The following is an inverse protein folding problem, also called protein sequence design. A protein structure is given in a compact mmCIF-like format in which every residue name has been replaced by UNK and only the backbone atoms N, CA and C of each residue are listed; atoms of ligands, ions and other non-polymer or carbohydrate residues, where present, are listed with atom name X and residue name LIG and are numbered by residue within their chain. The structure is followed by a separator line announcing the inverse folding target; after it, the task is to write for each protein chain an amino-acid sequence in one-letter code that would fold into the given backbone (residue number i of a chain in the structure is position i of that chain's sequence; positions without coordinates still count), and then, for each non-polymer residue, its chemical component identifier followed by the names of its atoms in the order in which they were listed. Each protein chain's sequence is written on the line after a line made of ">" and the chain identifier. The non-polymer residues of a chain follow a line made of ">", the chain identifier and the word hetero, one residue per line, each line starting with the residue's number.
data_IF_182843097184
#
_entry.id   IF_182843097184
#
_cell.length_a   1.000
_cell.length_b   1.000
_cell.length_c   1.000
_cell.angle_alpha   90.00
_cell.angle_beta   90.00
_cell.angle_gamma   90.00
#
_symmetry.space_group_name_H-M   'P 1'
#
loop_
_entity.id
_entity.type
_entity.pdbx_description
1 polymer ?
#
# COMPACT_ATOMS: atom_id res chain seq x y z
N UNK A 1 -4.81 9.66 20.65
CA UNK A 1 -3.69 8.57 21.63
C UNK A 1 -3.77 8.43 22.35
N UNK A 2 -3.59 7.40 22.95
CA UNK A 2 -2.82 5.75 22.55
C UNK A 2 -4.21 5.12 22.01
N UNK A 3 -5.58 5.76 22.41
CA UNK A 3 -6.67 4.43 22.09
C UNK A 3 -7.45 5.40 20.62
N UNK A 4 -7.21 4.01 20.16
CA UNK A 4 -8.32 4.08 18.14
C UNK A 4 -9.60 4.56 18.40
N UNK A 5 -10.10 4.18 19.60
CA UNK A 5 -11.50 4.67 19.92
C UNK A 5 -11.64 6.01 20.12
N UNK A 6 -10.52 6.95 20.42
CA UNK A 6 -10.61 7.90 20.66
C UNK A 6 -11.08 8.91 18.99
N UNK A 7 -10.38 8.44 18.15
CA UNK A 7 -10.84 9.03 16.99
C UNK A 7 -12.58 8.55 16.34
N UNK A 8 -13.47 7.68 16.89
CA UNK A 8 -14.76 7.31 16.67
C UNK A 8 -15.19 8.29 17.69
N UNK A 9 -14.65 8.42 19.28
CA UNK A 9 -15.62 9.08 19.99
C UNK A 9 -15.63 10.97 19.57
N UNK A 10 -14.52 11.99 18.91
CA UNK A 10 -14.13 12.86 18.60
C UNK A 10 -15.10 12.83 17.31
N UNK A 11 -15.35 12.05 16.26
CA UNK A 11 -16.18 12.29 15.08
C UNK A 11 -17.35 12.24 15.59
N UNK A 12 -17.95 11.36 16.25
CA UNK A 12 -19.03 11.53 17.06
C UNK A 12 -19.30 12.88 17.72
N UNK A 13 -18.47 13.19 18.87
CA UNK A 13 -18.39 14.91 20.05
C UNK A 13 -18.26 16.12 18.53
N UNK A 14 -17.73 15.63 17.66
CA UNK A 14 -17.49 17.31 16.93
C UNK A 14 -18.82 17.09 15.88
N UNK A 15 -19.79 16.05 15.98
CA UNK A 15 -20.44 16.10 14.55
C UNK A 15 -20.24 15.79 12.74
N UNK A 16 -19.06 15.34 13.07
CA UNK A 16 -18.49 15.03 11.38
C UNK A 16 -19.18 14.62 10.82
N UNK A 17 -19.38 14.88 9.46
CA UNK A 17 -20.24 14.50 8.19
C UNK A 17 -18.59 13.79 7.14
N UNK A 18 -17.26 14.12 7.76
CA UNK A 18 -16.53 13.52 7.12
C UNK A 18 -15.23 12.72 7.76
N UNK A 19 -14.88 11.70 7.43
CA UNK A 19 -13.63 10.69 8.06
C UNK A 19 -12.46 10.55 7.19
N UNK A 20 -11.69 11.29 6.95
CA UNK A 20 -10.72 10.75 5.75
C UNK A 20 -9.53 10.09 7.09
N UNK A 21 -8.77 9.11 6.15
CA UNK A 21 -8.10 8.65 7.40
C UNK A 21 -6.69 7.64 6.15
N UNK A 22 -5.93 7.05 6.82
CA UNK A 22 -4.85 5.96 6.26
C UNK A 22 -6.14 4.77 6.46
N UNK A 23 -5.25 4.07 5.48
CA UNK A 23 -5.90 2.97 5.37
C UNK A 23 -5.61 1.85 6.87
N UNK A 24 -4.72 2.11 6.82
CA UNK A 24 -4.32 1.27 8.58
C UNK A 24 -4.82 1.87 9.74
N UNK A 25 -5.24 3.50 9.86
CA UNK A 25 -6.29 3.81 11.14
C UNK A 25 -7.44 2.45 10.54
N UNK A 26 -8.44 2.52 9.48
CA UNK A 26 -9.62 1.52 9.50
C UNK A 26 -9.41 0.25 9.94
N UNK A 27 -8.33 -0.15 9.50
CA UNK A 27 -7.73 -2.05 10.01
C UNK A 27 -7.70 -1.83 11.20
N UNK A 28 -7.53 -0.69 11.91
CA UNK A 28 -6.56 -0.89 13.30
C UNK A 28 -8.06 -0.58 14.19
N UNK A 29 -9.01 0.11 13.57
CA UNK A 29 -10.48 0.21 14.13
C UNK A 29 -11.01 -1.18 13.75
N UNK A 30 -11.03 -1.84 13.01
CA UNK A 30 -11.70 -3.16 12.64
C UNK A 30 -11.21 -4.32 13.66
N UNK A 31 -9.95 -4.18 13.70
CA UNK A 31 -9.21 -5.51 14.62
C UNK A 31 -9.57 -5.30 15.96
N UNK A 32 -9.79 -3.57 16.13
CA UNK A 32 -10.27 -3.23 18.42
C UNK A 32 -11.64 -3.23 18.39
N UNK A 33 -12.38 -3.23 16.67
CA UNK A 33 -13.97 -3.13 17.27
C UNK A 33 -14.54 -4.70 17.41
N UNK A 34 -15.06 -4.62 18.77
CA UNK A 34 -15.77 -5.69 19.08
C UNK A 34 -17.31 -5.16 19.58
N UNK A 35 -17.65 -4.61 18.73
CA UNK A 35 -19.04 -4.49 19.20
C UNK A 35 -19.80 -4.89 18.19
N UNK A 36 -20.55 -5.84 18.26
CA UNK A 36 -22.22 -5.79 17.01
C UNK A 36 -22.87 -4.76 16.63
N UNK A 37 -22.85 -3.69 17.40
CA UNK A 37 -23.49 -2.53 16.89
C UNK A 37 -23.13 -1.94 15.69
N UNK A 38 -24.16 -1.57 14.65
CA UNK A 38 -24.19 -1.01 13.25
C UNK A 38 -24.00 0.62 13.83
N UNK A 39 -24.13 0.60 12.16
CA UNK A 39 -23.92 2.85 12.17
C UNK A 39 -23.78 3.37 12.91
N UNK A 40 -22.27 2.95 13.78
CA UNK A 40 -21.81 3.82 14.81
C UNK A 40 -21.08 5.02 14.39
N UNK A 41 -21.47 5.55 13.13
CA UNK A 41 -20.92 7.07 12.82
C UNK A 41 -21.40 7.52 11.44
N UNK A 42 -23.36 7.36 12.40
CA UNK A 42 -24.39 7.88 11.45
C UNK A 42 -24.37 9.29 11.11
N UNK A 43 -23.49 10.05 11.22
CA UNK A 43 -23.47 11.32 10.70
C UNK A 43 -22.47 11.31 9.15
N UNK A 44 -21.38 10.76 9.45
CA UNK A 44 -20.79 10.14 8.18
C UNK A 44 -21.32 9.88 6.92
N UNK A 45 -21.14 10.59 6.24
CA UNK A 45 -21.69 10.84 4.64
C UNK A 45 -20.21 10.32 3.51
N UNK A 46 -19.41 10.30 4.15
CA UNK A 46 -18.26 9.95 3.44
C UNK A 46 -16.75 9.47 4.41
N UNK A 47 -16.79 8.53 4.14
CA UNK A 47 -15.09 7.69 4.74
C UNK A 47 -14.13 8.08 3.38
N UNK A 48 -13.17 8.69 3.28
CA UNK A 48 -12.01 8.65 2.72
C UNK A 48 -10.72 8.02 3.15
N UNK A 49 -10.10 7.04 1.90
CA UNK A 49 -8.85 6.45 2.73
C UNK A 49 -7.58 6.58 1.69
N UNK A 50 -6.41 6.67 1.93
CA UNK A 50 -5.37 7.11 1.21
C UNK A 50 -4.09 6.30 1.94
N UNK A 51 -2.84 6.71 1.56
CA UNK A 51 -1.79 5.97 2.08
C UNK A 51 -1.06 4.97 1.51
N UNK A 52 -2.10 3.45 1.86
CA UNK A 52 -2.08 2.56 1.49
C UNK A 52 -3.36 1.98 0.40
N UNK A 53 -3.52 0.65 0.09
CA UNK A 53 -4.48 0.35 -0.46
C UNK A 53 -5.60 0.07 0.32
N UNK A 54 -6.92 0.23 0.74
CA UNK A 54 -7.80 -0.12 1.64
C UNK A 54 -8.37 -1.48 1.38
N UNK A 55 -8.57 -2.17 1.56
CA UNK A 55 -8.45 -3.89 1.58
C UNK A 55 -9.95 -4.04 1.85
N UNK A 56 -10.46 -5.40 0.36
CA UNK A 56 -11.74 -5.16 0.62
C UNK A 56 -12.61 -5.33 2.01
N UNK A 57 -11.83 -6.25 2.95
CA UNK A 57 -12.78 -6.78 3.86
C UNK A 57 -12.92 -5.36 4.61
N UNK A 58 -12.01 -4.69 5.03
CA UNK A 58 -11.90 -3.20 5.41
C UNK A 58 -13.04 -2.31 4.67
N UNK A 59 -13.37 -2.52 3.32
CA UNK A 59 -14.46 -1.38 2.68
C UNK A 59 -15.72 -2.35 3.47
N UNK A 60 -15.66 -3.56 3.33
CA UNK A 60 -17.09 -4.33 3.88
C UNK A 60 -17.40 -4.06 5.48
N UNK A 61 -15.59 -3.36 6.49
CA UNK A 61 -16.16 -3.49 7.75
C UNK A 61 -16.83 -1.74 7.94
N UNK A 62 -16.42 -1.06 7.15
CA UNK A 62 -16.92 0.54 7.16
C UNK A 62 -18.24 0.53 6.49
N UNK A 63 -18.59 -0.31 5.26
CA UNK A 63 -20.28 -0.59 5.19
C UNK A 63 -21.24 -1.25 6.24
N UNK A 64 -20.85 -2.07 6.90
CA UNK A 64 -21.46 -2.87 7.17
C UNK A 64 -21.47 -2.48 9.13
N UNK A 65 -20.25 -1.59 9.43
CA UNK A 65 -20.28 -1.50 10.61
C UNK A 65 -20.21 0.05 11.08
N UNK A 66 -19.66 0.79 10.61
CA UNK A 66 -19.63 2.22 10.49
C UNK A 66 -20.60 3.26 10.14
N UNK A 67 -20.58 3.22 8.79
CA UNK A 67 -22.14 3.65 8.46
C UNK A 67 -22.43 2.87 6.70
N UNK A 68 -23.49 2.34 6.99
CA UNK A 68 -24.14 1.69 5.35
C UNK A 68 -24.19 2.33 4.31
N UNK A 69 -24.78 3.45 4.64
CA UNK A 69 -25.74 4.37 4.07
C UNK A 69 -24.25 5.54 3.65
N UNK A 70 -22.82 5.10 3.72
CA UNK A 70 -21.84 6.11 3.42
C UNK A 70 -21.54 5.66 2.90
N UNK A 71 -20.78 6.86 1.35
CA UNK A 71 -19.73 6.36 0.76
C UNK A 71 -18.40 6.40 0.95
N UNK A 72 -17.57 5.25 0.52
CA UNK A 72 -16.16 5.32 0.98
C UNK A 72 -15.33 5.53 -0.31
N UNK A 73 -14.35 6.16 -0.28
CA UNK A 73 -13.68 6.62 -1.25
C UNK A 73 -12.16 6.11 -1.06
N UNK A 74 -12.07 5.35 -1.48
CA UNK A 74 -9.99 4.73 -1.68
C UNK A 74 -9.63 6.32 -2.49
N UNK A 75 -8.45 6.49 -2.48
CA UNK A 75 -7.87 7.66 -3.03
C UNK A 75 -6.63 7.47 -3.33
N UNK A 76 -5.94 7.55 -4.50
CA UNK A 76 -4.33 7.47 -4.47
C UNK A 76 -4.15 8.50 -5.47
N UNK A 77 -2.48 9.23 -4.68
CA UNK A 77 -1.78 10.38 -5.15
C UNK A 77 -0.72 10.75 -4.30
N UNK A 78 -0.06 11.94 -4.55
CA UNK A 78 1.12 12.34 -3.92
C UNK A 78 1.17 13.37 -3.64
N UNK A 79 2.17 13.35 -2.75
CA UNK A 79 2.27 14.75 -1.85
C UNK A 79 2.92 15.82 -2.72
N UNK A 80 3.84 15.25 -3.89
CA UNK A 80 4.70 16.11 -4.78
C UNK A 80 3.49 16.55 -5.65
N UNK A 81 2.60 16.17 -5.47
CA UNK A 81 1.14 16.69 -7.21
C UNK A 81 0.18 17.20 -6.03
N UNK A 82 0.16 17.36 -4.42
CA UNK A 82 -0.84 17.92 -3.59
C UNK A 82 -2.63 17.42 -4.22
N UNK A 83 -2.32 16.23 -4.63
CA UNK A 83 -3.85 16.39 -5.44
C UNK A 83 -3.79 14.63 -5.69
N UNK A 84 -4.88 13.74 -6.14
CA UNK A 84 -4.99 12.61 -6.61
C UNK A 84 -5.22 12.16 -8.10
N UNK A 85 -4.01 11.16 -8.40
CA UNK A 85 -4.84 10.41 -10.07
C UNK A 85 -6.18 9.98 -9.90
N UNK A 86 -6.35 9.33 -8.75
CA UNK A 86 -7.70 8.23 -8.67
C UNK A 86 -8.56 8.83 -7.55
N UNK A 87 -9.58 8.94 -7.32
CA UNK A 87 -10.18 9.37 -6.64
C UNK A 87 -11.47 8.67 -6.32
N UNK A 88 -12.68 8.78 -5.69
CA UNK A 88 -14.12 8.45 -5.46
C UNK A 88 -14.94 9.24 -6.31
N UNK A 89 -16.10 8.73 -7.02
CA UNK A 89 -16.73 9.37 -7.72
C UNK A 89 -18.31 9.25 -7.50
N UNK A 90 -18.60 10.28 -6.64
CA UNK A 90 -20.03 10.13 -6.03
C UNK A 90 -20.84 9.62 -6.78
N UNK A 91 -21.18 9.77 -8.12
CA UNK A 91 -22.20 9.32 -9.20
C UNK A 91 -21.70 8.18 -9.93
N UNK A 92 -20.94 7.06 -9.30
CA UNK A 92 -20.84 5.66 -9.89
C UNK A 92 -20.56 4.76 -8.84
N UNK A 93 -21.24 3.69 -8.82
CA UNK A 93 -20.77 2.35 -7.67
C UNK A 93 -19.42 2.61 -6.78
N UNK A 94 -19.40 1.65 -5.82
CA UNK A 94 -18.35 1.84 -5.09
C UNK A 94 -18.06 0.17 -5.19
N UNK A 95 -17.33 -0.59 -5.90
CA UNK A 95 -16.68 -1.69 -5.31
C UNK A 95 -15.70 -1.95 -4.52
N UNK A 96 -15.78 -3.32 -3.54
CA UNK A 96 -14.96 -3.42 -2.63
C UNK A 96 -13.12 -3.76 -2.97
N UNK A 97 -12.62 -2.82 -2.21
CA UNK A 97 -11.23 -2.80 -2.95
C UNK A 97 -10.82 -2.21 -4.27
N UNK A 98 -11.94 -1.41 -4.87
CA UNK A 98 -11.46 -0.67 -6.24
C UNK A 98 -11.53 1.00 -5.56
N UNK A 99 -10.09 1.78 -6.28
CA UNK A 99 -10.67 2.94 -6.59
C UNK A 99 -11.42 3.50 -8.33
N UNK A 100 -12.23 4.37 -7.59
CA UNK A 100 -13.48 4.33 -8.84
C UNK A 100 -13.25 4.87 -10.13
N UNK A 101 -12.53 5.94 -10.03
CA UNK A 101 -12.32 6.76 -11.13
C UNK A 101 -10.96 7.58 -11.11
N UNK A 102 -10.44 7.80 -12.01
CA UNK A 102 -9.62 9.28 -12.29
C UNK A 102 -10.05 10.69 -11.57
N UNK A 103 -9.28 10.89 -11.24
CA UNK A 103 -9.27 12.43 -10.74
C UNK A 103 -9.70 13.49 -11.94
N UNK A 104 -10.57 14.29 -11.64
CA UNK A 104 -10.64 15.94 -12.52
C UNK A 104 -9.74 16.13 -13.06
N UNK A 105 -9.29 16.28 -14.66
CA UNK A 105 -7.91 16.62 -15.10
C UNK A 105 -6.93 16.02 -15.30
N UNK A 106 -7.15 14.77 -14.87
CA UNK A 106 -6.21 13.54 -14.62
C UNK A 106 -6.65 12.53 -16.07
N UNK A 107 -5.81 13.07 -17.31
CA UNK A 107 -5.37 11.53 -18.09
C UNK A 107 -4.63 10.20 -17.85
N UNK A 108 -5.38 9.12 -16.82
CA UNK A 108 -4.30 8.55 -15.92
C UNK A 108 -4.44 7.07 -17.20
N UNK A 109 -3.61 5.84 -17.33
CA UNK A 109 -3.85 4.95 -18.02
C UNK A 109 -2.71 4.12 -17.35
N UNK A 110 -2.75 2.90 -17.32
CA UNK A 110 -1.83 1.66 -16.95
C UNK A 110 -0.93 1.04 -18.26
N UNK A 111 0.24 1.63 -18.20
CA UNK A 111 1.01 1.22 -18.88
C UNK A 111 2.05 -0.63 -18.89
N UNK A 112 2.27 -0.77 -19.68
CA UNK A 112 3.27 -1.86 -19.76
C UNK A 112 4.68 -1.88 -20.30
N UNK A 113 5.56 -1.83 -19.39
CA UNK A 113 7.11 -1.78 -19.61
C UNK A 113 7.55 -1.21 -21.14
N UNK A 114 6.56 -1.40 -22.17
CA UNK A 114 6.82 -1.00 -23.52
C UNK A 114 6.31 0.60 -23.39
N UNK A 115 5.76 0.73 -22.96
CA UNK A 115 5.14 2.55 -22.96
C UNK A 115 3.73 2.07 -23.41
N UNK A 116 3.33 1.21 -24.03
CA UNK A 116 1.60 0.77 -24.41
C UNK A 116 0.56 0.55 -23.31
N UNK A 117 -0.60 1.17 -23.17
CA UNK A 117 -1.58 0.67 -22.59
C UNK A 117 -1.95 -0.69 -22.86
N UNK A 118 -2.86 -0.99 -21.86
CA UNK A 118 -2.73 -2.22 -21.11
C UNK A 118 -3.65 -2.75 -20.47
N UNK A 119 -4.69 -3.86 -20.78
CA UNK A 119 -5.69 -4.15 -19.68
C UNK A 119 -4.79 -5.28 -18.33
N UNK A 120 -3.82 -5.61 -18.00
CA UNK A 120 -3.26 -6.40 -17.27
C UNK A 120 -2.42 -5.31 -16.53
N UNK A 121 -2.17 -5.70 -15.27
CA UNK A 121 -1.17 -4.67 -13.98
C UNK A 121 -0.03 -4.38 -14.94
N UNK A 122 -0.07 -2.90 -14.61
CA UNK A 122 1.27 -2.37 -14.92
C UNK A 122 1.40 -0.95 -14.61
N UNK A 123 2.07 0.15 -15.22
CA UNK A 123 2.79 1.08 -14.20
C UNK A 123 1.61 2.43 -14.72
N UNK A 124 1.07 2.97 -13.16
CA UNK A 124 -0.14 4.41 -13.32
C UNK A 124 1.04 5.51 -14.08
N UNK A 125 0.18 5.90 -14.76
CA UNK A 125 0.76 6.79 -16.14
C UNK A 125 -0.49 8.20 -16.16
N UNK A 126 0.38 9.30 -16.01
CA UNK A 126 -0.76 10.42 -16.28
C UNK A 126 -0.13 11.43 -18.08
N UNK A 127 -1.05 10.65 -19.14
CA UNK A 127 -0.47 10.88 -20.29
C UNK A 127 -0.20 12.36 -20.70
N UNK A 128 -1.21 13.06 -19.58
CA UNK A 128 -1.10 14.94 -20.42
C UNK A 128 -0.79 16.12 -18.90
N UNK A 129 -0.51 17.18 -18.95
CA UNK A 129 -0.14 17.81 -18.19
C UNK A 129 -1.66 18.20 -17.11
N UNK A 130 -1.10 18.12 -16.00
CA UNK A 130 -1.81 18.37 -14.77
C UNK A 130 -2.07 19.85 -14.24
N UNK A 131 -2.91 20.44 -13.46
CA UNK A 131 -2.82 21.64 -12.68
C UNK A 131 -1.33 21.67 -11.97
N UNK A 132 -1.51 20.64 -10.95
CA UNK A 132 -0.83 20.74 -9.66
C UNK A 132 0.19 19.44 -9.88
N UNK A 133 1.10 19.66 -11.09
CA UNK A 133 1.94 19.17 -11.62
C UNK A 133 3.41 20.23 -10.78
N UNK A 134 4.25 19.60 -10.14
CA UNK A 134 5.23 20.30 -9.49
C UNK A 134 6.07 21.10 -10.95
N UNK A 135 6.27 22.33 -10.81
CA UNK A 135 7.05 22.80 -11.41
C UNK A 135 8.67 22.36 -12.07
N UNK A 136 9.58 22.39 -10.12
CA UNK A 136 10.82 21.77 -10.07
C UNK A 136 10.98 21.18 -8.73
N UNK A 137 12.26 20.31 -8.71
CA UNK A 137 12.48 20.19 -7.13
C UNK A 137 13.21 21.19 -6.68
N UNK A 138 13.13 21.28 -5.06
CA UNK A 138 13.99 22.35 -4.77
C UNK A 138 15.41 21.88 -4.39
N UNK A 139 16.11 22.55 -4.95
CA UNK A 139 17.76 22.32 -4.96
C UNK A 139 18.21 21.33 -6.33
N UNK A 140 17.24 21.61 -7.43
CA UNK A 140 17.51 20.28 -8.23
C UNK A 140 17.54 21.49 -9.60
N UNK A 141 18.64 22.54 -9.41
CA UNK A 141 18.89 23.70 -10.77
C UNK A 141 18.62 22.90 -12.46
N UNK A 142 19.24 21.43 -12.60
CA UNK A 142 19.10 21.15 -14.18
C UNK A 142 17.79 20.22 -13.89
N UNK A 143 16.54 20.35 -13.16
CA UNK A 143 15.57 19.27 -13.36
C UNK A 143 16.18 17.38 -13.45
N UNK A 144 17.01 17.27 -12.72
CA UNK A 144 17.57 15.85 -12.90
C UNK A 144 16.85 14.80 -11.96
N UNK A 145 16.44 15.76 -10.82
CA UNK A 145 16.02 14.54 -10.08
C UNK A 145 14.42 14.73 -10.04
N UNK A 146 13.74 15.80 -10.30
CA UNK A 146 12.60 15.70 -11.10
C UNK A 146 12.12 14.89 -11.80
N UNK A 147 12.93 15.14 -12.83
CA UNK A 147 13.03 14.24 -14.56
C UNK A 147 12.97 12.88 -13.99
N UNK A 148 14.16 12.40 -13.26
CA UNK A 148 14.54 11.17 -12.99
C UNK A 148 13.58 10.14 -12.07
N UNK A 149 12.24 10.93 -11.07
CA UNK A 149 11.71 10.38 -10.11
C UNK A 149 10.45 10.08 -11.44
N UNK A 150 10.20 10.75 -12.55
CA UNK A 150 8.74 10.72 -13.03
C UNK A 150 8.49 10.57 -14.18
N UNK A 151 9.95 10.74 -14.95
CA UNK A 151 10.05 10.79 -16.64
C UNK A 151 11.12 9.97 -17.31
N UNK A 152 12.02 9.58 -16.22
CA UNK A 152 12.86 8.43 -16.94
C UNK A 152 12.19 7.20 -17.46
N UNK A 153 11.18 6.55 -17.02
CA UNK A 153 10.48 5.47 -17.47
C UNK A 153 10.10 5.05 -18.98
N UNK A 154 9.18 6.79 -18.90
CA UNK A 154 8.25 6.95 -20.30
C UNK A 154 8.58 8.31 -20.21
N UNK A 155 9.16 8.92 -21.22
CA UNK A 155 9.65 10.13 -21.47
C UNK A 155 8.49 11.08 -21.74
N UNK A 156 8.25 11.94 -21.32
CA UNK A 156 7.30 13.36 -21.72
C UNK A 156 5.84 12.59 -20.71
N UNK A 157 5.83 11.67 -19.66
CA UNK A 157 4.70 10.66 -19.74
C UNK A 157 4.76 11.05 -18.10
N UNK A 158 3.87 11.23 -17.14
CA UNK A 158 4.47 11.47 -16.13
C UNK A 158 4.08 9.62 -15.94
N UNK A 159 5.23 9.19 -14.73
CA UNK A 159 4.96 7.82 -14.15
C UNK A 159 5.01 8.15 -13.07
N UNK A 160 3.85 7.29 -12.01
CA UNK A 160 4.15 8.03 -10.99
C UNK A 160 4.62 6.58 -9.76
N UNK A 161 5.23 5.80 -10.35
CA UNK A 161 5.65 4.67 -9.84
C UNK A 161 4.49 3.44 -8.73
N UNK A 162 3.34 3.89 -8.66
CA UNK A 162 2.21 2.76 -8.69
C UNK A 162 1.92 1.61 -9.34
N UNK A 163 2.16 -0.13 -9.36
CA UNK A 163 1.52 -0.96 -9.89
C UNK A 163 0.08 -1.19 -9.80
N UNK A 164 -0.57 -1.12 -10.66
CA UNK A 164 -2.02 -0.84 -11.13
C UNK A 164 -2.66 -1.86 -12.02
N UNK A 165 -3.98 -2.04 -11.97
CA UNK A 165 -5.10 -2.51 -12.45
C UNK A 165 -6.25 -2.01 -12.93
N UNK A 166 -6.49 -1.77 -14.29
CA UNK A 166 -7.86 -1.10 -14.46
C UNK A 166 -8.68 -2.43 -14.68
N UNK A 167 -10.10 -2.33 -13.64
CA UNK A 167 -10.65 -3.88 -13.47
C UNK A 167 -12.24 -3.74 -14.94
N UNK A 168 -12.64 -4.22 -14.53
CA UNK A 168 -13.90 -4.46 -15.44
C UNK A 168 -14.91 -3.58 -15.51
N UNK A 169 -14.99 -2.87 -14.05
CA UNK A 169 -16.13 -2.36 -13.74
C UNK A 169 -15.78 -0.49 -13.78
N UNK A 170 -14.45 -0.42 -14.77
CA UNK A 170 -14.08 0.82 -14.98
C UNK A 170 -12.78 1.46 -13.87
N UNK A 171 -12.68 0.93 -12.72
CA UNK A 171 -12.30 1.21 -11.63
C UNK A 171 -10.87 1.05 -11.79
N UNK A 172 -10.44 1.04 -10.14
CA UNK A 172 -8.66 0.87 -10.32
C UNK A 172 -8.09 0.26 -9.16
N UNK A 173 -7.10 -1.03 -9.06
CA UNK A 173 -7.06 -1.83 -8.04
C UNK A 173 -5.30 -1.53 -8.14
N UNK A 174 -5.15 -0.84 -6.60
CA UNK A 174 -3.11 -0.66 -6.45
C UNK A 174 -2.84 -1.79 -5.74
N UNK A 175 -1.56 -2.39 -6.81
CA UNK A 175 -0.74 -3.53 -6.19
C UNK A 175 0.77 -3.45 -5.28
N UNK A 176 0.60 -1.84 -5.16
CA UNK A 176 1.36 -1.63 -4.44
C UNK A 176 2.57 -0.72 -5.12
N UNK A 177 4.01 -0.02 -4.34
CA UNK A 177 4.90 0.80 -5.84
C UNK A 177 5.38 -0.27 -6.62
N UNK A 178 5.79 0.62 -8.08
CA UNK A 178 6.18 -0.15 -8.77
C UNK A 178 7.93 -0.78 -8.59
N UNK A 179 8.22 0.29 -7.67
CA UNK A 179 9.67 0.01 -7.61
C UNK A 179 10.11 -1.01 -6.59
N UNK A 180 9.00 -0.92 -5.47
CA UNK A 180 9.16 -2.59 -4.58
C UNK A 180 8.12 -3.55 -5.10
N UNK A 181 8.10 -3.42 -6.22
CA UNK A 181 7.61 -4.66 -7.10
C UNK A 181 8.74 -6.19 -7.11
N UNK A 182 7.73 -7.27 -6.66
CA UNK A 182 9.35 -8.36 -6.36
C UNK A 182 9.00 -8.92 -8.22
N UNK A 183 10.05 -9.69 -8.40
CA UNK A 183 10.05 -10.12 -9.29
C UNK A 183 10.87 -11.67 -9.64
N UNK A 184 9.96 -12.73 -9.14
CA UNK A 184 10.31 -13.93 -8.36
C UNK A 184 10.32 -14.53 -10.02
N UNK A 185 11.77 -15.15 -10.07
CA UNK A 185 11.36 -15.88 -11.87
C UNK A 185 10.59 -15.15 -12.73
N UNK A 186 11.30 -14.01 -13.00
CA UNK A 186 11.00 -12.79 -13.94
C UNK A 186 9.31 -13.12 -14.24
N UNK A 187 8.38 -12.98 -12.99
CA UNK A 187 6.94 -12.67 -13.07
C UNK A 187 6.91 -11.58 -11.77
N UNK A 188 6.29 -9.91 -12.02
CA UNK A 188 6.07 -9.05 -11.32
C UNK A 188 4.95 -9.76 -10.24
N UNK A 189 5.22 -9.21 -9.38
CA UNK A 189 3.98 -9.28 -8.21
C UNK A 189 4.35 -7.87 -7.15
N UNK A 190 3.07 -7.22 -7.22
CA UNK A 190 2.86 -6.30 -6.09
C UNK A 190 3.20 -6.58 -4.87
N UNK A 191 3.60 -6.42 -4.12
CA UNK A 191 3.56 -6.64 -2.59
C UNK A 191 2.13 -6.18 -1.83
N UNK A 192 1.43 -5.37 -1.63
CA UNK A 192 0.02 -5.75 -1.85
C UNK A 192 -0.72 -6.76 -1.89
N UNK A 193 -0.65 -7.71 -3.00
CA UNK A 193 -1.32 -8.65 -3.04
C UNK A 193 -0.53 -10.07 -1.99
N UNK A 194 0.18 -9.87 -1.59
CA UNK A 194 0.70 -10.39 -0.30
C UNK A 194 0.18 -10.24 0.76
N UNK A 195 0.26 -8.73 1.04
CA UNK A 195 -0.11 -7.81 2.56
C UNK A 195 -1.83 -8.40 2.31
N UNK A 196 -2.59 -8.51 1.37
CA UNK A 196 -3.93 -8.32 1.59
C UNK A 196 -4.34 -9.72 1.71
N UNK A 197 -3.59 -10.69 1.18
CA UNK A 197 -3.71 -12.24 1.58
C UNK A 197 -3.52 -12.63 3.13
N UNK A 198 -2.99 -12.09 3.58
CA UNK A 198 -2.48 -12.05 4.92
C UNK A 198 -3.19 -11.28 5.82
N UNK A 199 -3.89 -10.42 5.58
CA UNK A 199 -4.38 -9.55 6.36
C UNK A 199 -6.00 -10.46 7.61
N UNK A 200 -6.09 -11.57 6.44
CA UNK A 200 -6.95 -12.30 7.96
C UNK A 200 -6.65 -13.69 8.67
N UNK A 201 -4.93 -13.65 9.09
CA UNK A 201 -4.27 -13.96 10.10
C UNK A 201 -4.38 -12.90 11.17
N UNK A 202 -5.10 -12.86 12.17
CA UNK A 202 -5.34 -11.75 13.35
C UNK A 202 -4.42 -11.55 13.96
N UNK A 203 -2.89 -12.68 14.38
CA UNK A 203 -2.11 -12.70 14.68
C UNK A 203 -0.67 -12.16 14.58
N UNK A 204 -0.85 -11.67 12.96
CA UNK A 204 -0.12 -10.41 12.41
C UNK A 204 -0.42 -9.65 12.64
N UNK A 205 0.53 -8.72 13.21
CA UNK A 205 0.34 -7.08 13.50
C UNK A 205 0.64 -6.62 12.19
N UNK A 206 1.58 -6.73 11.56
CA UNK A 206 2.08 -6.43 10.73
C UNK A 206 2.98 -7.11 9.84
N UNK A 207 3.25 -6.82 8.71
CA UNK A 207 3.95 -7.41 7.97
C UNK A 207 5.07 -6.29 6.32
N UNK A 208 6.13 -7.56 6.05
CA UNK A 208 6.62 -6.55 4.81
C UNK A 208 7.48 -7.27 4.11
N UNK A 209 7.16 -7.71 2.72
CA UNK A 209 7.22 -8.43 1.72
C UNK A 209 8.38 -7.42 0.85
N UNK A 210 9.68 -8.38 0.47
CA UNK A 210 10.77 -7.76 -0.50
C UNK A 210 11.39 -8.70 -0.86
N UNK A 211 12.47 -7.71 -2.13
CA UNK A 211 13.26 -9.02 -2.98
C UNK A 211 14.37 -9.24 -2.40
N UNK A 212 14.81 -10.53 -2.33
CA UNK A 212 16.26 -11.08 -1.91
C UNK A 212 16.97 -11.21 -3.35
N UNK A 213 17.74 -10.37 -3.99
CA UNK A 213 18.88 -11.15 -5.01
C UNK A 213 19.56 -12.05 -4.70
N UNK A 214 19.52 -12.81 -5.81
CA UNK A 214 20.60 -14.02 -5.97
C UNK A 214 21.32 -14.45 -7.30
N UNK A 215 22.04 -14.79 -7.87
CA UNK A 215 22.88 -15.22 -9.28
C UNK A 215 22.01 -14.44 -10.01
N UNK A 216 21.52 -15.54 -9.93
CA UNK A 216 19.78 -15.98 -11.04
C UNK A 216 18.94 -15.31 -11.40
N UNK A 217 18.56 -14.59 -9.82
CA UNK A 217 16.94 -14.46 -9.58
C UNK A 217 16.25 -13.85 -8.36
N UNK A 218 15.34 -13.49 -8.28
CA UNK A 218 15.30 -12.43 -7.31
C UNK A 218 14.25 -13.50 -6.48
N UNK A 219 14.36 -13.70 -4.88
CA UNK A 219 13.39 -14.38 -4.06
C UNK A 219 13.07 -13.41 -2.92
N UNK A 220 11.58 -13.57 -2.49
CA UNK A 220 10.63 -13.28 -2.34
C UNK A 220 11.35 -13.59 -0.14
N UNK A 221 11.34 -12.21 -0.03
CA UNK A 221 11.86 -12.33 1.71
C UNK A 221 10.62 -11.84 2.39
N UNK A 222 9.78 -12.41 3.37
CA UNK A 222 8.56 -11.92 3.71
C UNK A 222 8.98 -12.15 5.84
N UNK A 223 8.95 -10.42 6.12
CA UNK A 223 9.38 -9.84 7.56
C UNK A 223 7.72 -9.74 8.00
N UNK A 224 7.98 -10.71 9.66
CA UNK A 224 6.75 -10.59 10.11
C UNK A 224 7.05 -9.70 11.51
N UNK A 225 5.78 -9.15 11.99
CA UNK A 225 5.51 -8.60 13.03
C UNK A 225 4.59 -8.96 13.77
N UNK A 226 4.39 -10.14 14.92
CA UNK A 226 3.61 -10.76 15.33
C UNK A 226 2.95 -9.80 16.75
N UNK A 227 1.95 -9.70 16.81
CA UNK A 227 0.97 -8.98 18.31
C UNK A 227 1.57 -9.90 19.35
N UNK A 228 1.92 -11.18 19.36
CA UNK A 228 2.17 -12.22 20.73
C UNK A 228 3.27 -13.05 20.04
N UNK A 229 4.60 -12.98 20.43
CA UNK A 229 5.61 -13.97 19.99
C UNK A 229 5.10 -15.64 20.67
N UNK A 230 4.86 -15.77 21.54
CA UNK A 230 4.36 -16.84 21.70
C UNK A 230 3.63 -17.63 21.48
N UNK A 231 3.32 -17.20 19.80
CA UNK A 231 2.33 -18.50 19.18
C UNK A 231 2.91 -19.83 18.75
N UNK A 232 2.46 -20.49 19.06
CA UNK A 232 3.36 -21.92 19.12
C UNK A 232 2.52 -22.23 18.06
N UNK A 233 2.60 -21.78 16.85
CA UNK A 233 1.93 -22.71 15.37
C UNK A 233 2.99 -22.36 14.18
N UNK A 234 3.01 -23.56 13.36
CA UNK A 234 3.71 -23.58 12.07
C UNK A 234 3.94 -22.28 11.20
N UNK A 235 3.85 -21.29 11.49
CA UNK A 235 3.54 -20.30 10.62
C UNK A 235 3.83 -20.10 9.06
N UNK A 236 5.29 -20.86 8.69
CA UNK A 236 5.90 -21.38 8.08
C UNK A 236 4.87 -21.92 6.91
N UNK A 237 4.68 -23.14 7.17
CA UNK A 237 3.66 -24.16 6.60
C UNK A 237 2.11 -23.23 6.31
N UNK A 238 2.02 -23.00 7.17
CA UNK A 238 0.25 -22.45 7.03
C UNK A 238 0.34 -21.32 6.17
N UNK A 239 1.39 -20.12 6.46
CA UNK A 239 1.27 -18.88 5.50
C UNK A 239 1.61 -19.09 4.24
N UNK A 240 2.93 -19.97 3.88
CA UNK A 240 3.05 -20.53 2.54
C UNK A 240 2.12 -21.44 1.86
N UNK A 241 1.37 -22.33 2.55
CA UNK A 241 0.21 -22.68 1.85
C UNK A 241 -0.50 -21.93 1.21
N UNK A 242 -1.55 -21.19 2.23
CA UNK A 242 -1.92 -20.15 2.17
C UNK A 242 -1.88 -18.95 0.80
N UNK A 243 -0.70 -18.44 0.96
CA UNK A 243 -0.51 -17.83 -0.27
C UNK A 243 -0.01 -18.12 -1.60
N UNK A 244 0.27 -19.66 -1.20
CA UNK A 244 0.30 -20.92 -2.66
C UNK A 244 -1.26 -20.89 -3.20
N UNK A 245 -2.21 -20.97 -2.33
CA UNK A 245 -4.04 -21.55 -2.72
C UNK A 245 -4.72 -20.40 -3.34
N UNK A 246 -3.91 -19.18 -2.23
CA UNK A 246 -4.90 -17.62 -2.89
C UNK A 246 -4.85 -17.03 -3.52
N UNK A 247 -3.66 -17.19 -4.03
CA UNK A 247 -2.91 -16.15 -4.95
C UNK A 247 -1.56 -17.66 -6.42
N UNK A 248 -0.54 -17.58 -5.88
CA UNK A 248 -0.30 -18.95 -6.59
C UNK A 248 1.17 -19.50 -6.51
N UNK A 249 1.70 -20.15 -6.46
CA UNK A 249 3.01 -20.59 -6.36
C UNK A 249 4.45 -19.86 -6.63
N UNK A 250 4.05 -18.62 -7.30
CA UNK A 250 5.47 -17.81 -7.01
C UNK A 250 5.40 -16.74 -5.91
N UNK A 251 4.01 -16.43 -5.60
CA UNK A 251 3.64 -15.44 -4.29
C UNK A 251 4.42 -16.16 -2.85
N UNK A 252 4.95 -17.27 -3.48
CA UNK A 252 5.22 -18.20 -1.65
C UNK A 252 6.88 -17.39 -1.25
N UNK A 253 6.97 -16.86 0.16
CA UNK A 253 7.92 -16.08 -0.07
C UNK A 253 8.98 -17.79 0.36
N UNK A 254 10.36 -17.50 0.04
CA UNK A 254 11.25 -18.13 -0.31
C UNK A 254 11.76 -18.40 1.36
N UNK A 255 12.02 -17.19 2.30
CA UNK A 255 11.97 -17.56 3.73
C UNK A 255 11.16 -16.12 4.35
N UNK A 256 10.92 -16.54 5.44
CA UNK A 256 9.99 -15.95 6.39
C UNK A 256 10.84 -15.47 8.17
N UNK A 257 10.76 -14.09 8.35
CA UNK A 257 11.16 -13.76 9.59
C UNK A 257 10.73 -12.97 10.32
N UNK A 258 10.80 -13.94 11.77
CA UNK A 258 9.94 -12.86 12.82
C UNK A 258 10.68 -11.24 13.12
N UNK A 259 10.00 -10.20 13.03
CA UNK A 259 10.97 -8.93 13.47
C UNK A 259 9.86 -8.25 14.65
N UNK A 260 10.99 -7.74 15.47
CA UNK A 260 10.35 -6.70 16.51
C UNK A 260 9.41 -5.47 16.03
N UNK A 261 9.85 -4.82 14.68
CA UNK A 261 9.22 -3.94 14.14
C UNK A 261 9.38 -4.12 12.67
N UNK A 262 8.48 -2.98 12.33
CA UNK A 262 8.57 -3.00 10.52
C UNK A 262 8.73 -1.45 10.13
N UNK A 263 10.08 -1.41 9.29
CA UNK A 263 10.49 0.29 8.88
C UNK A 263 9.47 0.90 8.61
N UNK A 264 9.16 2.11 8.96
CA UNK A 264 8.01 2.63 8.46
C UNK A 264 8.56 4.05 8.02
N UNK A 265 7.85 4.79 7.18
CA UNK A 265 7.90 6.37 7.05
C UNK A 265 7.30 7.17 8.28
N UNK A 266 7.53 8.45 8.47
CA UNK A 266 6.99 9.27 8.83
C UNK A 266 5.24 9.18 8.73
N UNK A 267 5.24 9.27 7.68
CA UNK A 267 3.74 9.13 7.29
C UNK A 267 2.81 7.19 7.06
N UNK A 268 3.84 6.55 8.03
CA UNK A 268 3.31 5.35 8.32
C UNK A 268 3.15 4.55 7.28
N UNK A 269 4.16 4.55 6.31
CA UNK A 269 4.29 3.45 4.50
C UNK A 269 5.36 2.65 5.36
N UNK A 270 4.93 1.41 4.64
CA UNK A 270 6.24 0.35 4.82
C UNK A 270 7.32 0.87 3.90
N UNK A 271 8.77 0.52 3.98
CA UNK A 271 9.72 0.73 3.50
C UNK A 271 10.25 -0.15 3.17
N UNK A 272 9.88 -0.56 1.87
CA UNK A 272 9.99 -2.00 1.52
C UNK A 272 11.51 -1.70 0.97
N UNK A 273 11.76 -0.79 -0.16
CA UNK A 273 12.98 -0.15 -0.95
C UNK A 273 14.24 -0.38 0.12
N UNK A 274 14.00 0.22 1.09
CA UNK A 274 14.85 0.60 2.37
C UNK A 274 15.33 -0.69 2.74
N UNK A 275 14.31 -1.74 3.04
CA UNK A 275 14.72 -3.13 3.77
C UNK A 275 15.68 -4.39 2.22
N UNK A 276 15.02 -3.93 1.28
CA UNK A 276 15.15 -4.25 0.16
C UNK A 276 17.06 -4.13 0.14
N UNK A 277 17.43 -3.06 0.28
CA UNK A 277 18.59 -2.39 0.10
C UNK A 277 19.46 -3.20 1.19
N UNK A 278 18.63 -3.14 2.37
CA UNK A 278 19.80 -3.46 3.23
C UNK A 278 19.97 -5.08 3.44
N UNK A 279 19.30 -5.86 3.09
CA UNK A 279 19.33 -7.27 2.87
C UNK A 279 19.97 -8.06 1.84
N UNK A 280 20.04 -6.67 0.86
CA UNK A 280 21.07 -6.99 -0.37
C UNK A 280 22.45 -6.20 -0.27
N UNK A 281 22.96 -5.96 1.06
CA UNK A 281 23.88 -5.48 1.51
C UNK A 281 24.17 -4.04 0.72
N UNK A 282 23.15 -3.60 0.47
CA UNK A 282 23.51 -2.34 -0.87
C UNK A 282 23.72 -0.70 0.78
N UNK A 283 24.16 0.27 0.04
CA UNK A 283 24.58 1.62 1.39
C UNK A 283 23.21 1.89 0.73
N UNK A 284 22.97 2.37 2.15
CA UNK A 284 21.67 2.93 2.54
C UNK A 284 21.30 4.37 2.89
N UNK A 285 21.01 5.61 2.55
CA UNK A 285 20.76 6.82 2.80
C UNK A 285 19.75 7.61 3.51
N UNK A 286 19.43 8.27 4.40
CA UNK A 286 18.52 8.99 4.60
C UNK A 286 17.50 7.96 5.81
N UNK A 287 18.02 7.42 6.89
CA UNK A 287 17.56 6.87 7.86
C UNK A 287 16.60 8.03 8.75
N UNK A 288 16.58 9.31 8.51
CA UNK A 288 15.88 10.11 9.26
C UNK A 288 14.57 10.46 8.61
N UNK A 289 14.06 9.70 7.59
CA UNK A 289 12.95 10.21 7.01
C UNK A 289 11.61 9.01 7.88
N UNK A 290 12.58 8.15 8.31
CA UNK A 290 11.64 6.83 8.77
C UNK A 290 11.21 7.45 10.73
N UNK A 291 9.99 7.09 10.89
CA UNK A 291 9.43 6.93 11.93
C UNK A 291 9.50 5.96 13.11
N UNK A 292 10.25 5.20 12.80
CA UNK A 292 11.38 4.24 13.90
C UNK A 292 13.14 3.70 13.12
N UNK A 293 13.72 4.45 13.21
CA UNK A 293 14.86 4.48 12.69
C UNK A 293 15.70 3.25 13.16
N UNK A 294 15.66 2.62 14.34
CA UNK A 294 16.00 1.60 15.31
C UNK A 294 15.63 0.33 14.45
N UNK A 295 14.13 0.48 14.12
CA UNK A 295 14.07 -0.71 13.58
C UNK A 295 14.97 -1.41 12.93
N UNK A 296 15.37 -0.72 11.61
CA UNK A 296 16.30 -0.83 10.37
C UNK A 296 17.64 -1.99 11.45
N UNK A 297 18.29 -1.72 12.61
CA UNK A 297 19.49 -2.22 13.27
C UNK A 297 18.90 -4.02 13.09
N UNK A 298 17.96 -4.74 13.52
CA UNK A 298 17.57 -6.07 13.17
C UNK A 298 17.99 -6.53 11.70
N UNK A 299 17.54 -5.69 11.27
CA UNK A 299 17.38 -6.52 9.17
C UNK A 299 19.02 -6.85 9.55
N UNK A 300 19.92 -6.01 9.59
CA UNK A 300 21.29 -5.82 9.03
C UNK A 300 21.77 -6.90 9.90
N UNK A 301 21.30 -7.37 10.78
CA UNK A 301 21.83 -8.66 11.44
C UNK A 301 21.07 -9.96 11.08
N UNK A 302 20.46 -9.74 10.15
CA UNK A 302 19.86 -11.08 9.72
C UNK A 302 20.48 -11.67 8.77
N UNK A 303 21.16 -12.66 8.81
CA UNK A 303 21.71 -13.84 7.54
C UNK A 303 21.00 -14.20 7.01
N UNK A 304 20.17 -13.89 5.76
CA UNK A 304 19.68 -14.29 4.77
C UNK A 304 19.93 -15.92 4.31
N UNK A 305 21.32 -16.40 4.46
CA UNK A 305 21.40 -17.77 3.95
C UNK A 305 21.49 -18.48 4.51
N UNK A 306 21.43 -18.32 5.70
CA UNK A 306 21.14 -19.26 6.75
C UNK A 306 19.56 -19.44 7.01
#
# INVERSE_FOLDING_TARGET
>A
YPNINRVINITKDTNSTMLGAGAKVYETIQNNYKSNKKDILKNINCFISTGSPLSPDTFKFINKSLNSKSFIHSVSGGTDIVSCFMLGIPTLPVYSGEIQGPGLGMDIDVFNDNGKPTKKTGELVCKTPFPSKPIYFWNDRLNDKYKSAYFKKFPNIWSHGDYVKKTKNGGYVIFGRSDATLNPGGVRIGTGEIYSCLQKFHWIEDCLATGYLTKNDEKIVLFLKLLNTKINVDFNTILKKHLKTSLSPRHVPWKIFIVKDIPRTKSGKNSEILVKKIINNDKVQNLGSLANPESVIEYRKININE
#
